data_IF_789562094238
#
_entry.id   IF_789562094238
#
_cell.length_a   1.000
_cell.length_b   1.000
_cell.length_c   1.000
_cell.angle_alpha   90.00
_cell.angle_beta   90.00
_cell.angle_gamma   90.00
#
_symmetry.space_group_name_H-M   'P 1'
#
loop_
_entity.id
_entity.type
_entity.pdbx_description
1 polymer ?
#
# COMPACT_ATOMS: atom_id res chain seq x y z
N UNK A 1 -2.34 -21.59 7.43
CA UNK A 1 -3.52 -22.31 7.70
C UNK A 1 -2.85 -23.53 8.43
N UNK A 2 -1.54 -23.85 9.15
CA UNK A 2 -1.10 -24.83 9.65
C UNK A 2 -1.93 -24.45 11.18
N UNK A 3 -2.65 -23.00 11.68
CA UNK A 3 -3.33 -23.06 12.92
C UNK A 3 -5.02 -23.11 12.93
N UNK A 4 -5.17 -23.47 11.79
CA UNK A 4 -6.63 -23.35 11.76
C UNK A 4 -7.26 -24.61 12.50
N UNK A 5 -6.52 -25.71 12.42
CA UNK A 5 -7.53 -27.04 13.78
C UNK A 5 -7.08 -26.09 14.84
N UNK A 6 -6.12 -25.53 15.78
CA UNK A 6 -6.50 -24.76 17.06
C UNK A 6 -7.50 -23.70 17.06
N UNK A 7 -7.73 -22.89 15.90
CA UNK A 7 -8.80 -21.81 16.03
C UNK A 7 -9.90 -22.82 16.32
N UNK A 8 -10.21 -23.86 15.11
CA UNK A 8 -11.68 -24.30 15.23
C UNK A 8 -11.86 -24.63 16.73
N UNK A 9 -10.81 -25.67 17.27
CA UNK A 9 -11.25 -26.01 18.73
C UNK A 9 -11.65 -24.90 20.13
N UNK A 10 -10.48 -23.65 19.69
CA UNK A 10 -10.88 -22.68 20.64
C UNK A 10 -12.13 -22.38 20.49
N UNK A 11 -13.02 -21.70 19.05
CA UNK A 11 -14.02 -21.16 18.57
C UNK A 11 -15.43 -21.89 19.11
N UNK A 12 -15.03 -23.48 19.04
CA UNK A 12 -15.83 -24.24 19.57
C UNK A 12 -15.93 -24.33 21.49
N UNK A 13 -14.96 -24.26 21.87
CA UNK A 13 -14.68 -24.33 23.19
C UNK A 13 -15.66 -22.86 23.97
N UNK A 14 -15.04 -21.97 23.18
CA UNK A 14 -15.97 -20.31 23.57
C UNK A 14 -17.59 -20.78 22.86
N UNK A 15 -18.13 -21.46 21.96
CA UNK A 15 -19.15 -21.57 21.63
C UNK A 15 -19.80 -22.47 23.03
N UNK A 16 -19.69 -23.08 23.21
CA UNK A 16 -20.11 -24.14 24.20
C UNK A 16 -19.70 -23.39 25.69
N UNK A 17 -19.02 -22.48 25.81
CA UNK A 17 -18.79 -21.48 27.20
C UNK A 17 -19.92 -20.85 27.08
N UNK A 18 -20.60 -20.26 25.98
CA UNK A 18 -21.73 -18.74 26.05
C UNK A 18 -22.89 -19.91 26.25
N UNK A 19 -23.31 -21.20 25.25
CA UNK A 19 -23.78 -21.66 25.14
C UNK A 19 -24.18 -22.14 26.62
N UNK A 20 -23.76 -22.65 27.50
CA UNK A 20 -23.99 -23.50 29.05
C UNK A 20 -24.25 -21.80 29.75
N UNK A 21 -23.31 -20.69 29.70
CA UNK A 21 -24.25 -19.41 29.83
C UNK A 21 -25.56 -18.92 29.74
N UNK A 22 -26.07 -19.35 28.24
CA UNK A 22 -27.39 -19.01 27.65
C UNK A 22 -28.79 -19.65 28.30
N UNK A 23 -28.11 -20.71 29.05
CA UNK A 23 -28.85 -21.70 30.10
C UNK A 23 -29.75 -20.97 31.21
N UNK A 24 -31.15 -20.75 31.73
CA UNK A 24 -31.86 -20.12 32.67
C UNK A 24 -31.42 -20.89 33.54
N UNK A 25 -30.09 -20.43 34.12
CA UNK A 25 -29.48 -20.43 35.35
C UNK A 25 -29.42 -19.44 36.36
N UNK A 26 -29.50 -19.60 37.58
CA UNK A 26 -29.99 -18.81 38.34
C UNK A 26 -28.65 -18.24 38.67
N UNK A 27 -28.66 -16.76 39.35
CA UNK A 27 -26.53 -16.04 39.53
C UNK A 27 -26.41 -16.69 40.92
N UNK A 28 -27.24 -17.22 41.64
CA UNK A 28 -26.19 -18.08 42.77
C UNK A 28 -25.68 -19.48 42.11
N UNK A 29 -26.07 -19.91 41.12
CA UNK A 29 -25.03 -21.35 40.57
C UNK A 29 -23.97 -20.86 39.65
N UNK A 30 -24.42 -19.50 38.34
CA UNK A 30 -23.24 -19.12 37.75
C UNK A 30 -22.66 -17.61 37.84
N UNK A 31 -22.02 -17.08 38.44
CA UNK A 31 -21.89 -15.84 39.06
C UNK A 31 -21.49 -14.54 37.81
N UNK A 32 -21.94 -13.80 37.44
CA UNK A 32 -21.38 -12.69 36.76
C UNK A 32 -20.24 -12.10 37.03
N UNK A 33 -20.10 -12.19 38.43
CA UNK A 33 -19.02 -11.24 39.17
C UNK A 33 -18.07 -11.76 39.74
N UNK A 34 -16.57 -11.98 40.26
CA UNK A 34 -15.89 -12.74 41.06
C UNK A 34 -16.33 -11.87 42.36
N UNK A 35 -16.12 -12.91 43.66
CA UNK A 35 -16.79 -12.93 44.93
C UNK A 35 -16.36 -11.66 45.68
N UNK A 36 -14.74 -11.12 45.02
CA UNK A 36 -13.61 -9.50 45.20
C UNK A 36 -14.14 -8.59 44.45
N UNK A 37 -15.56 -8.37 43.61
CA UNK A 37 -15.87 -7.69 42.80
C UNK A 37 -15.13 -6.84 41.94
N UNK A 38 -13.45 -7.07 41.12
CA UNK A 38 -12.77 -6.96 40.89
C UNK A 38 -12.76 -7.22 39.33
N UNK A 39 -13.41 -8.03 38.85
CA UNK A 39 -13.68 -8.96 37.26
C UNK A 39 -15.42 -8.68 37.65
N UNK A 40 -15.67 -8.54 36.05
CA UNK A 40 -16.40 -8.85 35.83
C UNK A 40 -17.00 -9.53 34.63
N UNK A 41 -17.14 -10.90 34.51
CA UNK A 41 -17.74 -11.98 33.70
C UNK A 41 -18.06 -11.32 31.94
N UNK A 42 -19.07 -10.71 32.43
CA UNK A 42 -19.36 -9.74 31.26
C UNK A 42 -18.95 -9.42 30.31
N UNK A 43 -17.83 -8.66 30.49
CA UNK A 43 -16.48 -8.11 29.92
C UNK A 43 -15.88 -8.86 29.16
N UNK A 44 -15.98 -10.27 29.12
CA UNK A 44 -15.22 -11.38 28.29
C UNK A 44 -16.74 -11.72 27.16
N UNK A 45 -17.35 -11.29 26.80
CA UNK A 45 -18.86 -11.42 26.71
C UNK A 45 -19.59 -12.41 27.25
N UNK A 46 -19.54 -13.07 28.72
CA UNK A 46 -20.57 -14.13 29.27
C UNK A 46 -21.82 -13.42 30.12
N UNK A 47 -22.17 -12.27 28.86
CA UNK A 47 -23.93 -11.72 29.58
C UNK A 47 -25.14 -12.42 29.50
N UNK A 48 -25.41 -12.79 29.91
CA UNK A 48 -27.00 -13.53 29.68
C UNK A 48 -27.71 -12.67 28.99
N UNK A 49 -28.38 -13.12 27.60
CA UNK A 49 -28.68 -12.14 26.52
C UNK A 49 -30.60 -12.04 26.80
N UNK A 50 -31.06 -11.38 26.16
CA UNK A 50 -32.53 -11.44 26.25
C UNK A 50 -33.21 -12.31 25.20
N UNK A 51 -32.20 -12.10 24.42
CA UNK A 51 -32.80 -13.43 22.67
C UNK A 51 -31.34 -14.16 22.77
N UNK A 52 -31.10 -14.97 23.61
CA UNK A 52 -29.76 -16.22 23.46
C UNK A 52 -29.54 -16.63 22.48
N UNK A 53 -30.75 -17.59 21.69
CA UNK A 53 -31.04 -17.75 20.14
C UNK A 53 -30.46 -17.61 19.11
N UNK A 54 -30.63 -16.24 19.25
CA UNK A 54 -30.23 -14.63 18.05
C UNK A 54 -29.14 -14.71 18.20
N UNK A 55 -28.44 -14.81 18.82
CA UNK A 55 -26.76 -14.67 19.50
C UNK A 55 -25.74 -15.64 19.11
N UNK A 56 -26.33 -17.03 19.87
CA UNK A 56 -25.88 -17.92 19.64
C UNK A 56 -25.61 -18.59 18.00
N UNK A 57 -27.29 -18.13 17.64
CA UNK A 57 -26.89 -18.27 15.92
C UNK A 57 -25.86 -17.51 15.03
N UNK A 58 -25.74 -16.21 15.52
CA UNK A 58 -24.85 -15.28 14.57
C UNK A 58 -23.60 -15.99 14.90
N UNK A 59 -23.17 -16.38 16.09
CA UNK A 59 -21.84 -17.04 16.69
C UNK A 59 -21.22 -18.41 16.18
N UNK A 60 -22.66 -18.64 15.85
CA UNK A 60 -22.12 -20.27 15.15
C UNK A 60 -22.76 -19.94 13.51
N UNK A 61 -22.99 -18.66 12.92
CA UNK A 61 -22.54 -18.29 11.77
C UNK A 61 -20.69 -17.76 11.54
N UNK A 62 -20.38 -17.27 12.82
CA UNK A 62 -18.98 -17.02 12.32
C UNK A 62 -17.92 -18.39 12.86
N UNK A 63 -18.29 -18.90 13.56
CA UNK A 63 -17.58 -20.23 13.54
C UNK A 63 -17.72 -21.37 12.41
N UNK A 64 -18.61 -21.17 11.40
CA UNK A 64 -18.72 -21.92 10.65
C UNK A 64 -17.63 -21.50 9.36
N UNK A 65 -17.29 -20.51 9.35
CA UNK A 65 -15.99 -19.88 8.73
C UNK A 65 -14.63 -20.65 9.28
N UNK A 66 -14.50 -20.70 10.03
CA UNK A 66 -13.42 -21.81 10.67
C UNK A 66 -13.47 -23.20 10.48
N UNK A 67 -14.61 -23.73 10.68
CA UNK A 67 -15.22 -24.92 9.41
C UNK A 67 -14.98 -25.15 8.37
N UNK A 68 -15.11 -24.00 7.53
CA UNK A 68 -15.27 -24.08 6.24
C UNK A 68 -13.34 -23.90 5.62
N UNK A 69 -12.40 -23.08 6.41
CA UNK A 69 -11.28 -23.39 6.74
C UNK A 69 -10.35 -24.58 6.92
N UNK A 70 -11.13 -25.06 7.87
CA UNK A 70 -10.18 -26.84 8.55
C UNK A 70 -10.74 -27.91 7.59
N UNK A 71 -11.96 -27.63 6.42
CA UNK A 71 -12.19 -28.75 5.82
C UNK A 71 -10.97 -27.93 4.56
N UNK A 72 -11.21 -26.94 4.08
CA UNK A 72 -10.43 -26.40 3.05
C UNK A 72 -8.69 -26.53 3.27
N UNK A 73 -8.19 -27.04 4.84
CA UNK A 73 -7.15 -26.98 4.94
C UNK A 73 -6.56 -28.63 4.70
N UNK A 74 -7.58 -29.91 5.06
CA UNK A 74 -7.98 -30.82 5.64
C UNK A 74 -8.11 -31.93 3.63
N UNK A 75 -8.22 -30.73 2.95
CA UNK A 75 -8.72 -30.93 1.29
C UNK A 75 -7.51 -31.35 0.52
N UNK A 76 -6.89 -29.56 0.89
CA UNK A 76 -5.41 -29.38 0.70
C UNK A 76 -4.56 -30.28 0.70
N UNK A 77 -4.41 -30.81 2.31
CA UNK A 77 -3.00 -31.43 3.01
C UNK A 77 -3.23 -33.27 1.83
N UNK A 78 -4.78 -33.79 1.66
CA UNK A 78 -4.89 -35.09 1.07
C UNK A 78 -4.79 -34.93 -0.25
N UNK A 79 -4.74 -33.83 -0.83
CA UNK A 79 -4.61 -33.78 -2.39
C UNK A 79 -3.04 -33.89 -2.20
N UNK A 80 -2.61 -32.70 -1.95
CA UNK A 80 -0.45 -33.23 -1.41
C UNK A 80 -0.35 -34.10 -1.08
N UNK A 81 -0.58 -35.03 -0.17
CA UNK A 81 -0.88 -36.55 -0.01
C UNK A 81 -0.71 -37.40 -1.02
N UNK A 82 -1.54 -37.34 -1.86
CA UNK A 82 -2.12 -37.96 -2.80
C UNK A 82 -0.87 -37.50 -4.26
N UNK A 83 -0.54 -36.54 -4.45
CA UNK A 83 0.18 -36.51 -5.43
C UNK A 83 1.49 -36.51 -5.14
N UNK A 84 2.08 -36.72 -4.01
CA UNK A 84 3.58 -37.11 -3.35
C UNK A 84 3.14 -38.75 -3.27
N UNK A 85 2.26 -39.33 -2.71
CA UNK A 85 2.23 -40.88 -3.03
C UNK A 85 2.06 -40.95 -4.33
N UNK A 86 1.13 -40.45 -5.57
CA UNK A 86 1.04 -40.68 -6.94
C UNK A 86 2.94 -40.22 -7.73
N UNK A 87 3.36 -39.17 -7.21
CA UNK A 87 5.13 -39.21 -7.23
C UNK A 87 5.72 -40.39 -7.00
N UNK A 88 5.73 -41.01 -5.89
CA UNK A 88 6.64 -41.95 -5.59
C UNK A 88 6.33 -43.45 -5.97
N UNK A 89 4.99 -43.44 -5.89
CA UNK A 89 4.64 -45.18 -6.93
C UNK A 89 4.58 -45.08 -7.66
N UNK A 90 5.46 -44.00 -8.75
CA UNK A 90 5.37 -44.57 -10.19
C UNK A 90 5.97 -45.57 -10.49
N UNK A 91 4.90 -46.54 -11.19
CA UNK A 91 4.88 -47.40 -12.55
C UNK A 91 5.78 -47.04 -13.48
N UNK A 92 6.52 -47.59 -13.65
CA UNK A 92 7.15 -46.89 -15.00
C UNK A 92 7.09 -46.43 -16.20
N UNK A 93 5.57 -45.35 -16.24
CA UNK A 93 5.22 -45.12 -17.71
C UNK A 93 5.99 -43.79 -17.91
N UNK A 94 6.92 -42.92 -17.02
CA UNK A 94 7.37 -41.66 -17.45
C UNK A 94 9.05 -41.85 -17.68
N UNK A 95 8.78 -42.45 -18.05
CA UNK A 95 10.53 -42.58 -18.85
C UNK A 95 10.73 -41.88 -20.04
N UNK A 96 9.63 -41.55 -20.24
CA UNK A 96 10.41 -40.77 -21.52
C UNK A 96 9.83 -39.33 -21.84
N UNK A 97 9.52 -38.61 -20.46
CA UNK A 97 9.58 -37.44 -19.97
C UNK A 97 11.28 -36.79 -19.36
N UNK A 98 11.89 -37.50 -18.91
CA UNK A 98 12.34 -37.27 -17.62
C UNK A 98 13.91 -36.45 -18.64
N UNK A 99 14.17 -36.87 -19.83
CA UNK A 99 15.63 -36.27 -20.49
C UNK A 99 15.04 -35.03 -21.03
N UNK A 100 14.12 -34.60 -20.92
CA UNK A 100 13.49 -33.40 -21.53
C UNK A 100 13.70 -32.59 -20.61
N UNK A 101 13.09 -32.90 -19.48
CA UNK A 101 12.62 -31.81 -18.53
C UNK A 101 14.18 -31.39 -17.67
N UNK A 102 14.92 -32.54 -17.22
CA UNK A 102 16.43 -32.72 -17.11
C UNK A 102 17.45 -31.58 -18.20
N UNK A 103 17.45 -31.99 -19.33
CA UNK A 103 18.01 -31.00 -19.83
C UNK A 103 16.96 -29.49 -19.61
N UNK A 104 15.84 -29.03 -20.04
CA UNK A 104 15.53 -27.81 -19.38
C UNK A 104 16.07 -27.19 -17.86
N UNK A 105 16.34 -28.19 -17.11
CA UNK A 105 17.04 -27.63 -16.06
C UNK A 105 18.36 -27.63 -15.78
N UNK A 106 18.96 -28.01 -16.76
CA UNK A 106 20.32 -27.65 -17.41
C UNK A 106 20.96 -26.66 -17.50
N UNK A 107 19.69 -26.48 -18.47
CA UNK A 107 19.58 -24.66 -19.44
C UNK A 107 19.50 -23.66 -18.47
N UNK A 108 18.99 -23.90 -17.19
CA UNK A 108 18.16 -22.56 -16.39
C UNK A 108 19.39 -22.59 -15.34
N UNK A 109 20.38 -23.35 -15.39
CA UNK A 109 21.45 -23.18 -13.80
C UNK A 109 22.75 -22.80 -14.48
N UNK A 110 22.80 -22.21 -15.43
CA UNK A 110 24.15 -21.14 -16.45
C UNK A 110 23.83 -19.74 -15.62
N UNK A 111 23.30 -19.51 -14.14
CA UNK A 111 24.10 -18.40 -13.52
C UNK A 111 24.36 -18.06 -12.26
N UNK A 112 25.70 -18.13 -12.14
CA UNK A 112 26.10 -18.46 -11.04
C UNK A 112 25.99 -16.68 -9.85
N UNK A 113 25.49 -16.33 -8.91
CA UNK A 113 25.04 -15.66 -8.05
C UNK A 113 24.03 -15.06 -8.17
N UNK A 114 23.11 -15.74 -7.49
CA UNK A 114 22.59 -14.73 -6.04
C UNK A 114 21.65 -15.91 -5.43
N UNK A 115 22.35 -16.26 -4.13
CA UNK A 115 21.06 -17.10 -2.94
C UNK A 115 20.35 -16.38 -2.50
N UNK A 116 19.46 -16.13 -2.96
CA UNK A 116 18.06 -16.47 -2.33
C UNK A 116 16.80 -17.33 -2.84
N UNK A 117 16.19 -17.85 -1.92
CA UNK A 117 15.06 -18.95 -1.81
C UNK A 117 14.35 -18.89 -3.03
N UNK A 118 13.93 -19.79 -3.67
CA UNK A 118 12.96 -19.90 -4.60
C UNK A 118 11.57 -19.52 -4.19
N UNK A 119 11.31 -18.02 -3.95
CA UNK A 119 9.90 -18.00 -3.51
C UNK A 119 8.64 -18.85 -4.47
N UNK A 120 7.67 -19.39 -3.29
CA UNK A 120 6.86 -20.61 -3.44
C UNK A 120 5.68 -20.05 -4.54
N UNK A 121 5.99 -18.87 -4.94
CA UNK A 121 5.18 -18.35 -6.08
C UNK A 121 5.16 -18.93 -7.69
N UNK A 122 6.23 -19.46 -8.05
CA UNK A 122 6.97 -19.80 -9.24
C UNK A 122 6.26 -21.02 -9.83
N UNK A 123 5.40 -21.66 -8.42
CA UNK A 123 4.84 -23.07 -8.81
C UNK A 123 3.01 -22.61 -9.47
N UNK A 124 2.83 -21.85 -10.33
CA UNK A 124 1.51 -21.02 -10.68
C UNK A 124 1.32 -22.42 -12.04
N UNK A 125 0.55 -23.14 -11.37
CA UNK A 125 0.20 -24.42 -12.19
C UNK A 125 0.59 -24.42 -13.70
N UNK A 126 0.66 -25.52 -14.42
CA UNK A 126 1.38 -26.07 -15.65
C UNK A 126 0.12 -25.52 -16.37
N UNK A 127 -1.11 -25.49 -15.65
CA UNK A 127 -2.28 -25.89 -16.80
C UNK A 127 -3.14 -24.22 -16.87
N UNK A 128 -2.55 -23.62 -16.70
CA UNK A 128 -3.06 -22.26 -16.53
C UNK A 128 -2.96 -21.79 -18.05
N UNK A 129 -3.80 -21.18 -18.49
CA UNK A 129 -3.70 -20.45 -20.31
C UNK A 129 -2.32 -19.06 -20.31
N UNK A 130 -1.74 -19.50 -21.18
CA UNK A 130 -0.81 -18.61 -21.47
C UNK A 130 -0.92 -16.81 -21.54
N UNK A 131 -2.51 -16.61 -21.57
CA UNK A 131 -3.13 -15.60 -21.29
C UNK A 131 -3.39 -15.17 -19.84
N UNK A 132 -4.16 -15.97 -19.00
CA UNK A 132 -4.07 -15.60 -17.67
C UNK A 132 -2.45 -15.40 -16.63
N UNK A 133 -1.46 -16.01 -17.37
CA UNK A 133 -0.27 -15.91 -16.94
C UNK A 133 0.46 -14.61 -17.10
N UNK A 134 -0.34 -13.60 -18.58
CA UNK A 134 -0.01 -12.75 -19.57
C UNK A 134 -0.39 -11.77 -18.41
N UNK A 135 -1.90 -11.71 -18.16
CA UNK A 135 -2.84 -11.07 -17.64
C UNK A 135 -2.51 -11.04 -15.78
N UNK A 136 -2.34 -11.88 -15.47
CA UNK A 136 -1.47 -11.96 -13.98
C UNK A 136 -0.39 -11.11 -13.52
N UNK A 137 0.66 -10.78 -14.78
CA UNK A 137 1.53 -10.48 -14.80
C UNK A 137 1.47 -8.57 -14.73
N UNK A 138 0.78 -8.64 -15.72
CA UNK A 138 0.10 -7.70 -16.01
C UNK A 138 -0.51 -6.57 -14.61
N UNK A 139 -1.36 -7.40 -14.48
CA UNK A 139 -2.20 -6.60 -12.81
C UNK A 139 -1.25 -6.75 -11.84
N UNK A 140 -0.42 -7.90 -11.77
CA UNK A 140 0.85 -7.76 -10.82
C UNK A 140 2.02 -6.08 -11.15
N UNK A 141 2.15 -5.88 -12.24
CA UNK A 141 2.96 -4.58 -12.55
C UNK A 141 1.75 -3.37 -12.42
N UNK A 142 0.62 -3.32 -12.55
CA UNK A 142 0.06 -1.99 -12.54
C UNK A 142 -0.17 -1.87 -11.21
N UNK A 143 -0.80 -3.39 -10.63
CA UNK A 143 -0.39 -2.74 -8.79
C UNK A 143 0.42 -2.62 -8.57
N UNK A 144 1.46 -2.72 -8.70
CA UNK A 144 3.00 -2.19 -7.78
C UNK A 144 3.33 -0.75 -8.22
N UNK A 145 3.26 -0.10 -8.99
CA UNK A 145 2.83 0.82 -9.75
C UNK A 145 2.20 2.20 -8.82
N UNK A 146 0.98 1.54 -8.73
CA UNK A 146 -0.12 2.51 -8.41
C UNK A 146 -0.14 2.05 -6.94
N UNK A 147 -0.21 0.51 -6.32
CA UNK A 147 -0.52 0.72 -4.77
C UNK A 147 -0.07 1.95 -3.97
N UNK A 148 1.02 2.43 -4.45
CA UNK A 148 1.96 3.35 -3.21
C UNK A 148 1.04 4.92 -3.23
N UNK A 149 -0.04 5.09 -3.85
CA UNK A 149 -0.89 6.33 -4.48
C UNK A 149 -1.82 5.59 -3.40
N UNK A 150 -2.48 4.51 -3.46
CA UNK A 150 -3.32 3.78 -2.50
C UNK A 150 -3.29 3.82 -0.76
N UNK A 151 -1.53 3.50 -0.30
CA UNK A 151 -1.11 3.62 0.80
C UNK A 151 -1.28 5.59 1.25
N UNK A 152 -0.88 6.60 0.37
CA UNK A 152 -0.46 7.79 0.82
C UNK A 152 -2.37 8.03 0.48
N UNK A 153 -3.70 7.71 -0.14
CA UNK A 153 -4.77 7.89 -0.27
C UNK A 153 -5.40 7.28 1.77
N UNK A 154 -4.77 6.45 1.75
CA UNK A 154 -5.10 6.09 3.29
C UNK A 154 -4.38 6.83 4.18
N UNK A 155 -3.38 6.77 4.08
CA UNK A 155 -2.76 7.78 5.24
C UNK A 155 -3.47 8.99 5.26
N UNK A 156 -4.04 9.90 4.19
CA UNK A 156 -4.60 10.97 4.45
C UNK A 156 -6.24 10.90 5.14
N UNK A 157 -6.25 9.65 5.24
CA UNK A 157 -7.92 9.29 5.34
C UNK A 157 -7.95 8.84 7.18
N UNK A 158 -6.81 8.18 7.34
CA UNK A 158 -6.94 8.18 8.85
C UNK A 158 -6.79 9.45 9.33
N UNK A 159 -5.62 10.24 8.86
CA UNK A 159 -5.27 11.55 8.95
C UNK A 159 -5.98 12.23 9.12
N UNK A 160 -7.29 12.47 8.23
CA UNK A 160 -8.16 13.91 8.52
C UNK A 160 -9.66 13.24 8.84
N UNK A 161 -9.65 12.46 9.62
CA UNK A 161 -10.74 12.13 10.25
C UNK A 161 -11.87 13.08 11.07
N UNK A 162 -12.53 13.47 11.05
CA UNK A 162 -13.32 14.59 11.72
C UNK A 162 -13.09 14.56 13.48
N UNK A 163 -12.75 13.93 14.23
CA UNK A 163 -12.64 13.29 15.58
C UNK A 163 -10.79 13.29 16.01
N UNK A 164 -10.04 14.72 16.24
CA UNK A 164 -8.47 14.33 16.36
C UNK A 164 -7.93 13.79 17.37
N UNK A 165 -7.71 12.57 17.13
CA UNK A 165 -6.70 12.39 18.10
C UNK A 165 -5.25 12.30 18.04
N UNK A 166 -4.45 12.31 19.09
CA UNK A 166 -2.88 11.94 19.39
C UNK A 166 -2.25 11.33 18.55
N UNK A 167 -2.63 10.06 18.16
CA UNK A 167 -2.27 8.64 17.10
C UNK A 167 -2.57 9.70 15.64
N UNK A 168 -3.52 9.99 15.46
CA UNK A 168 -4.24 10.55 13.97
C UNK A 168 -3.05 11.28 13.56
N UNK A 169 -2.56 12.62 14.65
CA UNK A 169 -1.39 13.23 14.58
C UNK A 169 0.23 12.56 14.37
N UNK A 170 -0.07 11.97 14.96
CA UNK A 170 1.61 10.64 15.10
C UNK A 170 1.56 10.07 13.07
N UNK A 171 0.01 9.83 12.61
CA UNK A 171 0.05 8.93 11.24
C UNK A 171 0.42 9.99 10.58
N UNK A 172 -0.31 11.87 10.63
CA UNK A 172 -0.27 12.62 9.55
C UNK A 172 1.52 12.93 9.50
N UNK A 173 2.25 12.79 11.21
CA UNK A 173 3.61 13.46 10.92
C UNK A 173 4.28 12.81 10.67
N UNK A 174 4.13 11.17 10.48
CA UNK A 174 4.75 10.63 9.81
C UNK A 174 4.50 10.23 8.17
N UNK A 175 3.66 10.26 8.08
CA UNK A 175 3.20 10.95 6.35
C UNK A 175 3.80 11.69 5.93
N UNK A 176 4.03 13.30 6.40
CA UNK A 176 4.38 14.06 6.43
C UNK A 176 6.04 13.93 6.04
N UNK A 177 6.72 13.44 7.00
CA UNK A 177 7.95 12.92 7.03
C UNK A 177 8.29 12.33 6.31
N UNK A 178 7.25 11.22 5.80
CA UNK A 178 7.51 10.27 4.12
C UNK A 178 7.72 11.42 2.74
N UNK A 179 7.28 12.36 2.69
CA UNK A 179 6.77 13.50 1.79
C UNK A 179 8.41 14.46 1.84
N UNK A 180 8.63 14.51 2.74
CA UNK A 180 9.97 15.67 3.65
C UNK A 180 11.07 14.87 2.94
N UNK A 181 10.82 13.67 2.97
CA UNK A 181 12.36 12.55 2.84
C UNK A 181 12.07 12.61 1.50
N UNK A 182 11.55 12.31 0.61
CA UNK A 182 11.05 11.90 -0.55
C UNK A 182 11.28 13.60 -1.73
N UNK A 183 10.90 14.67 -0.86
CA UNK A 183 11.17 15.70 -1.63
C UNK A 183 13.30 15.98 -1.36
N UNK A 184 13.73 16.03 -0.30
CA UNK A 184 15.15 16.04 -0.08
C UNK A 184 16.11 15.13 -0.87
N UNK A 185 15.88 13.54 -0.90
CA UNK A 185 16.51 12.69 -2.43
C UNK A 185 16.14 11.59 -1.84
N UNK A 186 15.72 11.41 -3.37
CA UNK A 186 14.99 9.91 -3.85
C UNK A 186 15.69 8.54 -3.36
N UNK A 187 17.19 8.78 -2.43
CA UNK A 187 17.89 7.85 -2.42
C UNK A 187 17.91 7.77 -0.47
N UNK A 188 17.64 8.71 -0.03
CA UNK A 188 17.52 8.63 1.41
C UNK A 188 16.02 7.96 1.69
N UNK A 189 15.06 8.70 0.99
CA UNK A 189 13.77 7.96 0.65
C UNK A 189 13.94 7.08 0.56
N UNK A 190 14.03 5.81 -0.24
CA UNK A 190 14.79 4.52 -0.62
C UNK A 190 14.92 3.84 0.59
N UNK A 191 15.98 4.29 1.03
CA UNK A 191 16.75 3.73 2.71
C UNK A 191 15.40 3.93 3.65
N UNK A 192 15.25 4.69 3.36
CA UNK A 192 14.06 5.08 5.15
C UNK A 192 12.61 4.37 4.67
N UNK A 193 11.93 3.99 3.65
CA UNK A 193 10.87 3.29 3.52
C UNK A 193 10.47 2.12 4.14
N UNK A 194 11.70 1.15 3.53
CA UNK A 194 11.42 -0.06 4.22
C UNK A 194 11.60 -0.30 6.01
N UNK A 195 12.68 0.51 6.68
CA UNK A 195 12.51 0.70 8.27
C UNK A 195 11.04 1.20 8.98
N UNK A 196 10.67 1.79 7.73
CA UNK A 196 9.19 3.14 7.86
C UNK A 196 7.96 2.09 8.05
N UNK A 197 8.12 1.28 6.60
CA UNK A 197 6.92 0.55 7.07
C UNK A 197 6.41 -0.20 7.99
N UNK A 198 7.72 -0.98 8.89
CA UNK A 198 7.99 -1.69 9.99
C UNK A 198 7.40 -0.98 11.35
N UNK A 199 7.72 0.29 11.11
CA UNK A 199 7.74 1.40 12.45
C UNK A 199 6.05 1.69 12.13
N UNK A 200 5.57 1.80 10.96
CA UNK A 200 4.08 1.98 10.68
C UNK A 200 3.12 0.60 11.00
N UNK A 201 3.29 -0.98 10.98
CA UNK A 201 2.77 -1.75 11.00
C UNK A 201 3.06 -2.19 12.44
N UNK A 202 3.78 -1.55 13.46
CA UNK A 202 4.41 -1.83 14.88
C UNK A 202 3.17 -0.49 15.85
N UNK A 203 3.38 0.63 14.94
CA UNK A 203 2.70 1.94 15.22
C UNK A 203 1.21 1.28 15.62
N UNK A 204 0.57 1.16 14.02
CA UNK A 204 -1.14 0.12 13.70
C UNK A 204 -1.38 -0.85 15.08
N UNK A 205 -0.79 -1.63 15.24
CA UNK A 205 -1.22 -2.70 15.99
C UNK A 205 -1.35 -2.32 17.27
N UNK A 206 0.43 -1.60 17.99
CA UNK A 206 0.05 -0.89 18.68
C UNK A 206 -1.95 -0.10 19.80
N UNK A 207 -1.66 1.22 18.43
CA UNK A 207 -2.83 1.69 18.58
C UNK A 207 -4.09 0.82 19.15
N UNK A 208 -4.05 -0.11 17.94
CA UNK A 208 -5.53 -1.03 18.03
C UNK A 208 -5.51 -1.52 19.21
N UNK A 209 -4.24 -2.34 19.93
CA UNK A 209 -4.53 -2.52 21.02
C UNK A 209 -5.09 -1.84 21.98
N UNK A 210 -4.39 -0.64 22.01
CA UNK A 210 -4.61 0.58 22.97
C UNK A 210 -6.18 0.73 22.65
N UNK A 211 -6.81 1.39 21.72
CA UNK A 211 -8.20 1.46 21.51
C UNK A 211 -9.37 0.05 21.84
N UNK A 212 -8.53 -1.08 21.28
CA UNK A 212 -8.95 -2.30 22.22
C UNK A 212 -9.43 -2.66 23.62
N UNK A 213 -8.36 -2.53 24.67
CA UNK A 213 -8.11 -2.49 25.73
C UNK A 213 -8.57 -1.21 26.62
N UNK A 214 -8.91 -0.55 25.72
CA UNK A 214 -9.52 0.83 26.46
C UNK A 214 -11.20 0.53 26.55
N UNK A 215 -11.53 0.00 26.29
CA UNK A 215 -12.91 -0.80 26.28
C UNK A 215 -13.40 -1.58 27.28
N UNK A 216 -12.31 -1.98 28.04
CA UNK A 216 -13.02 -3.01 29.26
C UNK A 216 -13.37 -1.81 30.15
N UNK A 217 -14.06 -1.82 31.25
CA UNK A 217 -15.07 -0.69 32.17
C UNK A 217 -13.71 -0.47 32.86
N UNK A 218 -12.90 -1.44 33.65
CA UNK A 218 -11.51 -1.07 34.74
C UNK A 218 -10.72 -0.35 33.89
N UNK A 219 -10.73 0.14 33.03
CA UNK A 219 -9.60 0.06 32.06
C UNK A 219 -8.99 1.68 32.37
N UNK A 220 -9.79 3.00 32.20
CA UNK A 220 -9.56 3.87 32.56
C UNK A 220 -9.21 4.66 33.69
N UNK A 221 -10.00 3.46 35.19
CA UNK A 221 -8.83 3.59 36.11
C UNK A 221 -7.70 2.95 36.09
N UNK A 222 -6.95 1.96 35.86
CA UNK A 222 -5.74 1.71 35.47
C UNK A 222 -5.04 2.59 34.92
N UNK A 223 -5.52 3.19 33.95
CA UNK A 223 -4.27 4.38 33.55
C UNK A 223 -4.50 5.67 33.84
N UNK A 224 -5.47 5.63 34.48
CA UNK A 224 -5.47 7.09 35.48
C UNK A 224 -4.25 6.74 36.81
N UNK A 225 -4.39 5.09 36.97
CA UNK A 225 -3.22 5.04 38.52
C UNK A 225 -1.98 4.90 38.06
N UNK A 226 -1.48 4.31 36.72
CA UNK A 226 -0.57 3.98 36.24
C UNK A 226 -0.08 5.32 35.84
N UNK A 227 -1.12 6.20 34.60
CA UNK A 227 -0.38 6.97 34.28
C UNK A 227 -0.18 8.50 34.94
N UNK A 228 -1.32 8.95 35.87
CA UNK A 228 -1.61 10.36 36.42
C UNK A 228 -2.48 11.04 35.32
N UNK A 229 -2.44 10.81 33.99
CA UNK A 229 -2.97 11.26 33.36
C UNK A 229 -4.66 11.97 33.51
N UNK A 230 -5.12 12.87 33.59
CA UNK A 230 -6.21 13.21 32.99
C UNK A 230 -6.88 12.73 32.26
N UNK A 231 -8.71 12.57 32.50
CA UNK A 231 -9.75 11.76 31.64
C UNK A 231 -9.71 12.57 30.05
N UNK A 232 -9.22 14.23 30.08
CA UNK A 232 -9.24 15.25 29.36
C UNK A 232 -7.89 14.65 28.21
N UNK A 233 -6.65 14.06 28.77
CA UNK A 233 -5.39 13.46 28.16
C UNK A 233 -5.87 12.70 27.55
N UNK A 234 -6.89 11.58 28.13
CA UNK A 234 -7.10 9.58 27.75
C UNK A 234 -7.71 10.38 26.26
N UNK A 235 -9.08 11.05 26.50
CA UNK A 235 -9.75 11.36 25.66
C UNK A 235 -9.39 11.85 24.36
N UNK A 236 -8.20 13.06 24.48
CA UNK A 236 -7.43 13.49 23.42
C UNK A 236 -6.75 12.55 22.87
N UNK A 237 -6.17 11.18 23.47
CA UNK A 237 -5.47 10.10 22.97
C UNK A 237 -5.90 9.16 21.78
N UNK A 238 -7.11 9.62 21.84
CA UNK A 238 -8.01 8.78 21.53
C UNK A 238 -8.42 7.46 22.43
N UNK A 239 -8.34 7.75 23.49
CA UNK A 239 -9.12 6.46 24.19
C UNK A 239 -10.58 6.85 24.97
N UNK A 240 -11.15 6.19 23.77
CA UNK A 240 -12.77 6.52 24.22
C UNK A 240 -13.12 5.25 24.50
N UNK A 241 -14.53 5.61 25.09
CA UNK A 241 -15.48 4.41 25.50
C UNK A 241 -16.20 4.30 24.54
N UNK A 242 -16.34 3.55 23.81
CA UNK A 242 -17.62 3.62 22.48
C UNK A 242 -18.70 2.60 22.33
N UNK A 243 -19.77 2.79 22.01
CA UNK A 243 -20.88 1.73 21.89
C UNK A 243 -20.13 0.77 20.76
N UNK A 244 -20.97 -0.09 20.99
CA UNK A 244 -20.58 -1.37 19.92
C UNK A 244 -20.63 -1.42 18.46
N UNK A 245 -21.33 -0.17 18.04
CA UNK A 245 -21.70 0.34 16.74
C UNK A 245 -20.31 0.92 15.96
N UNK A 246 -20.04 2.01 16.99
CA UNK A 246 -18.92 3.28 17.14
C UNK A 246 -17.83 2.68 17.07
N UNK A 247 -17.82 1.42 17.72
CA UNK A 247 -16.34 0.87 17.89
C UNK A 247 -16.22 0.00 16.78
N UNK A 248 -17.07 -1.02 16.25
CA UNK A 248 -16.49 -1.37 14.86
C UNK A 248 -16.42 -0.59 13.97
N UNK A 249 -16.48 0.51 13.80
CA UNK A 249 -16.23 1.69 12.65
C UNK A 249 -14.63 2.15 12.99
N UNK A 250 -14.63 2.79 14.24
CA UNK A 250 -12.93 3.18 14.81
C UNK A 250 -12.23 2.12 14.92
N UNK A 251 -12.51 1.07 14.98
CA UNK A 251 -11.27 -0.22 14.98
C UNK A 251 -11.63 -0.92 13.74
N UNK A 252 -12.19 -0.82 12.58
CA UNK A 252 -12.68 -0.69 11.24
C UNK A 252 -11.09 -0.03 10.54
N UNK A 253 -11.43 1.26 10.82
CA UNK A 253 -10.61 1.82 9.67
C UNK A 253 -8.98 2.24 9.92
N UNK A 254 -8.36 1.83 11.32
CA UNK A 254 -6.74 1.48 11.83
C UNK A 254 -6.47 -0.04 11.09
N UNK A 255 -7.40 -1.01 11.41
CA UNK A 255 -7.56 -2.50 10.85
C UNK A 255 -7.69 -2.22 9.41
N UNK A 256 -7.91 -1.80 8.74
CA UNK A 256 -8.20 -1.72 6.77
C UNK A 256 -6.60 -0.70 6.56
N UNK A 257 -6.40 0.34 7.41
CA UNK A 257 -4.86 0.97 7.10
C UNK A 257 -3.78 -0.02 6.93
N UNK A 258 -3.51 -0.98 8.45
CA UNK A 258 -3.12 -1.30 8.68
C UNK A 258 -2.49 -2.84 7.60
N UNK A 259 -3.78 -3.21 7.00
CA UNK A 259 -3.87 -4.29 6.20
C UNK A 259 -3.40 -3.69 4.96
N UNK A 260 -3.92 -2.27 4.30
CA UNK A 260 -3.07 -1.59 3.18
C UNK A 260 -1.69 -2.02 3.23
N UNK A 261 -1.38 -1.49 4.49
CA UNK A 261 0.65 -1.20 4.57
C UNK A 261 1.04 -2.74 4.52
N UNK A 262 0.32 -3.84 5.16
CA UNK A 262 1.15 -5.09 5.33
C UNK A 262 1.11 -5.95 3.96
N UNK A 263 0.11 -5.22 3.48
CA UNK A 263 0.15 -5.61 1.64
C UNK A 263 1.19 -5.17 0.78
N UNK A 264 1.37 -3.47 1.62
CA UNK A 264 2.53 -2.77 0.62
C UNK A 264 3.32 -3.18 0.72
N UNK A 265 4.34 -3.50 2.01
CA UNK A 265 5.56 -4.39 2.88
C UNK A 265 5.97 -5.67 2.03
N UNK A 266 4.53 -6.18 1.75
CA UNK A 266 4.86 -8.01 1.93
C UNK A 266 5.28 -8.33 0.42
N UNK A 267 4.01 -7.70 -0.35
CA UNK A 267 4.05 -8.16 -1.76
C UNK A 267 4.35 -6.97 -2.67
N UNK A 268 4.25 -5.70 -2.59
CA UNK A 268 4.51 -4.34 -3.35
C UNK A 268 5.94 -3.25 -3.11
N UNK A 269 6.43 -4.04 -1.92
CA UNK A 269 7.50 -2.72 -1.45
C UNK A 269 8.72 -3.15 -2.76
N UNK A 270 9.08 -4.62 -2.55
CA UNK A 270 10.42 -5.33 -3.30
C UNK A 270 10.26 -4.42 -4.81
N UNK A 271 8.89 -5.01 -6.07
CA UNK A 271 8.60 -4.76 -6.87
C UNK A 271 8.82 -3.11 -7.48
N UNK A 272 8.17 -2.31 -6.14
CA UNK A 272 8.01 -1.46 -6.64
C UNK A 272 9.47 -0.17 -6.32
N UNK A 273 10.18 -1.01 -5.37
CA UNK A 273 11.40 -0.64 -5.13
C UNK A 273 12.51 -0.91 -6.26
N UNK A 274 12.15 -2.05 -7.28
CA UNK A 274 13.08 -2.02 -8.07
C UNK A 274 12.74 -1.10 -9.52
N UNK A 275 11.76 -0.51 -9.32
CA UNK A 275 11.10 -0.34 -11.08
C UNK A 275 11.40 1.85 -10.58
N UNK A 276 11.40 1.83 -9.04
CA UNK A 276 12.04 3.22 -9.21
C UNK A 276 13.18 3.67 -9.14
N UNK A 277 14.30 2.27 -9.46
CA UNK A 277 15.98 2.49 -9.45
C UNK A 277 16.16 3.10 -10.73
N UNK A 278 16.71 4.16 -11.25
CA UNK A 278 17.31 4.70 -11.84
C UNK A 278 18.44 4.03 -12.43
N UNK A 279 19.16 3.47 -11.85
CA UNK A 279 20.85 2.42 -12.67
C UNK A 279 20.08 1.76 -13.32
N UNK A 280 18.86 0.85 -12.93
CA UNK A 280 18.40 -0.16 -13.59
C UNK A 280 17.68 0.41 -15.21
N UNK A 281 17.57 1.57 -15.37
CA UNK A 281 16.94 2.47 -16.27
C UNK A 281 17.68 2.80 -16.94
N UNK A 282 19.14 2.99 -16.36
CA UNK A 282 20.21 3.48 -17.31
C UNK A 282 20.85 2.10 -18.19
N UNK A 283 20.55 1.09 -17.60
CA UNK A 283 21.16 -0.21 -18.43
C UNK A 283 20.37 -0.79 -19.15
N UNK A 284 18.91 -0.76 -19.18
CA UNK A 284 17.97 -0.72 -20.04
C UNK A 284 18.47 0.23 -21.86
N UNK A 285 18.57 1.53 -21.38
CA UNK A 285 19.02 2.09 -22.54
C UNK A 285 20.18 1.91 -23.69
N UNK A 286 20.89 0.80 -22.87
CA UNK A 286 22.08 0.23 -23.57
C UNK A 286 21.99 -0.87 -24.34
N UNK A 287 20.78 -1.42 -24.59
CA UNK A 287 20.30 -2.58 -24.90
C UNK A 287 18.89 -2.40 -26.03
N UNK A 288 19.27 -2.20 -27.43
CA UNK A 288 18.72 -1.84 -27.96
C UNK A 288 17.11 -2.69 -27.89
N UNK A 289 16.11 -1.75 -28.10
CA UNK A 289 14.70 -3.28 -27.77
C UNK A 289 14.52 -4.06 -28.82
N UNK A 290 15.23 -3.87 -30.25
CA UNK A 290 14.93 -4.40 -31.24
C UNK A 290 15.66 -6.32 -31.28
N UNK A 291 16.24 -6.14 -30.55
CA UNK A 291 16.68 -7.74 -30.40
C UNK A 291 15.89 -8.67 -29.58
N UNK A 292 15.02 -8.43 -28.86
CA UNK A 292 14.40 -9.51 -27.81
C UNK A 292 12.93 -9.96 -28.88
N UNK A 293 12.80 -9.24 -30.31
CA UNK A 293 11.48 -9.92 -30.70
C UNK A 293 12.21 -10.68 -32.20
N UNK A 294 13.50 -11.06 -32.21
CA UNK A 294 14.22 -11.65 -33.80
C UNK A 294 14.74 -12.59 -33.46
N UNK A 295 15.40 -13.32 -32.18
CA UNK A 295 15.73 -14.74 -31.95
C UNK A 295 14.94 -15.88 -31.34
N UNK A 296 13.83 -15.92 -31.97
CA UNK A 296 12.54 -16.79 -31.52
C UNK A 296 12.54 -18.05 -33.24
N UNK A 297 13.03 -17.64 -34.28
CA UNK A 297 12.78 -18.31 -35.64
C UNK A 297 13.98 -18.33 -36.08
N UNK A 298 15.17 -18.97 -36.05
CA UNK A 298 16.31 -19.62 -37.03
C UNK A 298 17.74 -20.76 -36.25
N UNK A 299 17.15 -21.63 -35.76
CA UNK A 299 18.39 -22.66 -35.77
C UNK A 299 17.62 -23.79 -34.99
N UNK A 300 17.30 -24.42 -36.41
CA UNK A 300 17.82 -26.09 -36.17
C UNK A 300 17.93 -26.41 -37.13
N UNK A 301 18.58 -26.88 -37.46
CA UNK A 301 19.42 -28.21 -38.80
C UNK A 301 20.73 -28.58 -38.47
N UNK A 302 21.16 -29.47 -38.29
CA UNK A 302 22.04 -30.45 -38.08
C UNK A 302 23.40 -30.32 -37.20
N UNK A 303 23.34 -31.73 -36.35
CA UNK A 303 24.09 -32.34 -35.83
C UNK A 303 24.88 -33.14 -36.79
N UNK A 304 25.82 -33.44 -37.22
CA UNK A 304 26.97 -34.41 -37.23
C UNK A 304 27.56 -34.80 -36.30
N UNK A 305 28.03 -36.20 -36.00
CA UNK A 305 28.39 -36.80 -34.75
C UNK A 305 30.02 -37.34 -34.91
N UNK A 306 30.85 -37.67 -34.02
CA UNK A 306 32.07 -37.26 -34.51
C UNK A 306 32.70 -38.50 -35.16
N UNK A 307 33.90 -38.26 -35.63
CA UNK A 307 34.70 -39.14 -35.72
C UNK A 307 36.46 -38.48 -35.54
N UNK A 308 37.38 -39.29 -35.38
CA UNK A 308 38.95 -38.81 -35.31
C UNK A 308 40.00 -38.59 -36.73
N UNK A 309 40.95 -38.20 -36.18
CA UNK A 309 42.24 -38.00 -36.98
C UNK A 309 42.75 -37.04 -37.87
N UNK A 310 43.71 -36.40 -37.32
CA UNK A 310 44.96 -35.71 -38.57
C UNK A 310 44.80 -35.14 -39.84
N UNK A 311 45.15 -33.74 -39.91
CA UNK A 311 46.58 -33.51 -40.23
C UNK A 311 45.96 -32.49 -41.53
N UNK A 312 47.12 -31.34 -41.71
CA UNK A 312 47.21 -30.48 -42.92
C UNK A 312 46.61 -29.40 -43.52
N UNK A 313 47.03 -28.03 -43.05
CA UNK A 313 47.31 -26.80 -44.30
C UNK A 313 47.33 -27.19 -45.60
N UNK A 314 47.61 -26.57 -46.79
CA UNK A 314 46.88 -25.08 -46.17
C UNK A 314 46.47 -24.21 -47.67
N UNK A 315 45.81 -23.29 -48.28
CA UNK A 315 45.97 -22.63 -49.29
C UNK A 315 45.05 -22.33 -50.29
N UNK A 316 44.64 -21.25 -50.73
CA UNK A 316 44.24 -20.62 -52.37
C UNK A 316 43.12 -20.20 -52.51
N UNK A 317 42.70 -18.97 -52.09
CA UNK A 317 43.18 -17.93 -53.81
C UNK A 317 41.97 -17.76 -54.51
N UNK A 318 41.20 -16.38 -54.71
CA UNK A 318 41.16 -16.02 -56.33
C UNK A 318 39.85 -16.32 -56.76
N UNK A 319 39.21 -15.68 -57.26
CA UNK A 319 39.11 -14.23 -58.15
C UNK A 319 37.87 -13.75 -57.83
N UNK A 320 37.03 -12.62 -57.86
CA UNK A 320 36.42 -11.68 -58.61
C UNK A 320 35.87 -12.10 -60.31
N UNK A 321 34.71 -11.48 -60.33
CA UNK A 321 34.62 -10.67 -61.02
C UNK A 321 33.02 -9.55 -61.16
N UNK A 322 32.63 -9.34 -61.78
CA UNK A 322 31.77 -8.23 -62.23
C UNK A 322 30.90 -7.94 -62.91
N UNK A 323 29.72 -7.21 -62.98
CA UNK A 323 28.97 -6.45 -64.02
C UNK A 323 27.62 -7.39 -64.22
N UNK A 324 26.46 -6.38 -64.02
CA UNK A 324 25.37 -5.83 -65.27
C UNK A 324 24.52 -6.84 -65.00
N UNK A 325 23.35 -6.06 -64.60
CA UNK A 325 22.14 -5.57 -65.83
C UNK A 325 20.98 -6.22 -66.21
N UNK A 326 19.86 -6.02 -66.07
CA UNK A 326 18.50 -6.03 -66.72
C UNK A 326 17.85 -7.07 -67.37
N UNK A 327 16.45 -6.87 -67.00
CA UNK A 327 14.74 -7.11 -67.28
C UNK A 327 14.59 -8.36 -67.48
N UNK A 328 13.19 -8.84 -67.10
CA UNK A 328 12.53 -9.17 -67.37
C UNK A 328 11.83 -10.34 -68.42
N UNK A 329 11.23 -11.86 -67.75
CA UNK A 329 10.39 -11.89 -68.04
C UNK A 329 9.56 -13.72 -67.09
N UNK A 330 8.05 -13.17 -66.67
CA UNK A 330 7.18 -14.63 -66.70
C UNK A 330 7.45 -15.40 -65.81
N UNK A 331 6.00 -15.57 -64.88
CA UNK A 331 5.59 -17.13 -64.46
C UNK A 331 6.07 -17.29 -63.02
N UNK A 332 4.78 -17.23 -62.26
CA UNK A 332 4.54 -17.81 -61.51
C UNK A 332 4.01 -17.64 -59.94
N UNK A 333 2.32 -16.92 -60.00
CA UNK A 333 2.09 -16.39 -58.81
C UNK A 333 1.44 -18.38 -57.91
N UNK A 334 1.57 -18.48 -57.31
CA UNK A 334 1.52 -19.38 -56.62
C UNK A 334 0.27 -18.43 -55.00
N UNK A 335 -0.44 -18.54 -54.83
CA UNK A 335 -0.69 -18.15 -53.69
C UNK A 335 -0.07 -18.20 -51.93
N UNK A 336 0.47 -17.16 -51.70
CA UNK A 336 0.77 -17.53 -49.72
C UNK A 336 -0.47 -16.93 -49.07
N UNK A 337 -0.87 -18.14 -48.65
CA UNK A 337 -2.69 -18.05 -47.76
C UNK A 337 -2.34 -16.89 -46.43
N UNK A 338 -3.44 -16.48 -46.52
CA UNK A 338 -3.75 -14.99 -46.20
C UNK A 338 -3.63 -15.32 -44.39
N UNK A 339 -2.04 -14.99 -43.89
CA UNK A 339 -2.02 -15.38 -42.60
C UNK A 339 -2.65 -14.29 -41.97
N UNK A 340 -3.79 -14.48 -40.43
CA UNK A 340 -4.58 -13.42 -39.90
C UNK A 340 -4.60 -12.34 -39.77
N UNK A 341 -5.81 -11.76 -40.40
CA UNK A 341 -6.44 -10.56 -40.15
C UNK A 341 -6.75 -10.30 -38.98
N UNK A 342 -5.82 -9.37 -38.19
CA UNK A 342 -5.94 -8.53 -37.22
C UNK A 342 -7.11 -7.96 -36.91
N UNK A 343 -7.89 -8.40 -35.94
CA UNK A 343 -9.61 -7.78 -35.85
C UNK A 343 -9.33 -6.42 -35.61
N UNK A 344 -10.08 -5.33 -36.62
CA UNK A 344 -10.62 -3.92 -36.60
C UNK A 344 -10.48 -3.40 -34.53
N UNK A 345 -10.78 -4.22 -33.63
CA UNK A 345 -10.86 -3.89 -32.17
C UNK A 345 -9.71 -3.67 -31.85
N UNK A 346 -8.92 -5.02 -31.94
CA UNK A 346 -7.49 -4.82 -32.18
C UNK A 346 -6.32 -3.66 -32.57
N UNK A 347 -6.34 -3.73 -33.82
CA UNK A 347 -5.95 -2.30 -34.53
C UNK A 347 -6.31 -0.85 -33.97
N UNK A 348 -7.67 -0.57 -33.15
CA UNK A 348 -8.03 0.12 -32.59
C UNK A 348 -7.25 0.40 -31.37
N UNK A 349 -7.27 -0.47 -30.29
CA UNK A 349 -6.50 -0.60 -29.88
C UNK A 349 -5.38 -0.20 -29.18
N UNK A 350 -3.75 -0.42 -30.31
CA UNK A 350 -3.04 -0.19 -30.70
C UNK A 350 -2.89 1.19 -31.03
N UNK A 351 -3.89 2.16 -31.72
CA UNK A 351 -4.05 3.50 -31.72
C UNK A 351 -4.38 4.52 -30.70
N UNK A 352 -5.34 3.56 -29.84
CA UNK A 352 -5.35 4.63 -28.77
C UNK A 352 -4.37 4.15 -27.64
N UNK A 353 -3.54 2.82 -27.72
CA UNK A 353 -2.40 2.83 -26.89
C UNK A 353 -1.11 3.88 -27.54
N UNK A 354 -0.76 4.44 -28.84
CA UNK A 354 -0.26 4.58 -29.21
C UNK A 354 -0.37 6.87 -29.16
N UNK A 355 -1.76 7.02 -29.02
CA UNK A 355 -2.43 8.30 -28.94
C UNK A 355 -2.31 8.41 -27.24
N UNK A 356 -1.92 7.54 -26.77
CA UNK A 356 -2.12 7.81 -25.25
C UNK A 356 -0.49 7.54 -24.36
N UNK A 357 0.27 7.07 -25.48
CA UNK A 357 1.59 7.89 -25.14
C UNK A 357 1.87 9.29 -25.40
N UNK A 358 1.67 9.48 -26.89
CA UNK A 358 1.66 10.79 -27.34
C UNK A 358 1.17 11.95 -26.22
N UNK A 359 0.24 11.56 -25.89
CA UNK A 359 -0.85 12.67 -24.96
C UNK A 359 0.22 12.50 -23.41
N UNK A 360 0.60 11.57 -22.93
CA UNK A 360 1.02 11.40 -21.70
C UNK A 360 2.47 12.15 -22.00
N UNK A 361 3.91 11.93 -23.17
CA UNK A 361 4.37 12.76 -23.47
C UNK A 361 4.66 14.36 -23.70
N UNK A 362 3.59 14.79 -23.99
CA UNK A 362 3.43 15.97 -24.27
C UNK A 362 2.92 16.94 -22.77
N UNK A 363 1.73 15.95 -21.87
CA UNK A 363 1.22 16.13 -20.36
C UNK A 363 2.60 16.29 -19.82
N UNK A 364 3.47 14.87 -19.79
CA UNK A 364 5.05 15.71 -19.12
C UNK A 364 5.94 16.79 -19.26
N UNK A 365 5.97 17.14 -20.52
CA UNK A 365 7.01 17.92 -21.16
C UNK A 365 6.27 19.48 -20.58
N UNK A 366 4.60 19.29 -20.54
CA UNK A 366 4.22 20.55 -20.36
C UNK A 366 4.28 20.95 -18.67
N UNK A 367 4.25 19.56 -17.64
CA UNK A 367 4.77 19.40 -16.32
C UNK A 367 5.94 19.92 -16.58
N UNK A 368 6.62 19.51 -16.48
CA UNK A 368 8.26 19.89 -16.91
C UNK A 368 8.35 21.16 -16.87
N UNK A 369 7.73 22.22 -17.83
CA UNK A 369 7.64 23.27 -18.27
C UNK A 369 6.89 24.22 -17.27
N UNK A 370 6.10 24.05 -16.79
CA UNK A 370 5.11 24.52 -15.90
C UNK A 370 4.64 24.49 -14.39
N UNK A 371 5.70 23.14 -14.21
CA UNK A 371 4.99 22.77 -12.75
C UNK A 371 5.29 23.94 -11.35
N UNK A 372 6.79 24.60 -11.87
CA UNK A 372 7.43 25.86 -10.78
C UNK A 372 6.35 26.73 -10.72
N UNK A 373 5.51 27.06 -12.22
CA UNK A 373 4.63 28.30 -11.98
C UNK A 373 3.56 28.27 -11.90
N UNK A 374 2.86 26.77 -11.70
CA UNK A 374 1.61 26.38 -11.26
C UNK A 374 1.60 26.18 -9.79
N UNK A 375 3.23 25.63 -8.94
CA UNK A 375 3.03 25.84 -7.42
C UNK A 375 3.48 26.85 -6.94
N UNK A 376 3.94 28.05 -7.44
CA UNK A 376 4.12 29.24 -6.77
C UNK A 376 2.43 30.00 -7.02
N UNK A 377 1.86 29.90 -8.36
CA UNK A 377 0.47 30.09 -8.49
C UNK A 377 -0.45 29.53 -7.06
N UNK A 378 -0.38 28.39 -6.85
CA UNK A 378 -1.23 27.44 -5.60
C UNK A 378 -0.85 28.11 -4.71
N UNK A 379 0.27 28.41 -4.17
CA UNK A 379 0.14 29.14 -2.71
C UNK A 379 0.45 30.31 -2.61
N UNK A 380 0.19 31.37 -3.87
CA UNK A 380 -0.65 32.45 -3.82
C UNK A 380 -2.07 32.80 -3.15
N UNK A 381 -2.70 31.59 -4.13
CA UNK A 381 -4.10 31.41 -3.71
C UNK A 381 -4.33 31.14 -2.32
N UNK A 382 -3.44 30.25 -1.89
CA UNK A 382 -3.82 29.98 -0.57
C UNK A 382 -3.33 30.77 0.69
N UNK A 383 -2.36 31.74 0.22
CA UNK A 383 -2.36 32.85 1.08
C UNK A 383 -3.08 34.22 0.98
N UNK A 384 -3.72 34.08 0.17
CA UNK A 384 -5.08 34.98 -0.69
C UNK A 384 -6.25 35.09 -0.10
N UNK A 385 -6.28 33.89 -0.10
CA UNK A 385 -7.75 33.01 0.77
C UNK A 385 -8.00 32.84 2.12
N UNK A 386 -7.19 32.76 2.83
CA UNK A 386 -6.47 32.65 4.34
C UNK A 386 -5.46 33.62 4.96
N UNK A 387 -5.80 35.16 5.10
CA UNK A 387 -4.74 36.06 5.48
C UNK A 387 -4.67 35.48 7.09
N UNK A 388 -3.31 35.14 7.62
CA UNK A 388 -2.75 34.82 8.59
C UNK A 388 -1.38 35.00 8.87
N UNK A 389 -0.89 34.99 9.96
CA UNK A 389 0.41 35.37 9.99
C UNK A 389 1.60 34.62 9.79
N UNK A 390 0.80 33.06 10.04
CA UNK A 390 1.77 31.49 9.60
C UNK A 390 1.60 32.21 7.91
N UNK A 391 0.83 32.16 6.99
CA UNK A 391 0.67 32.49 5.35
C UNK A 391 1.56 33.72 5.09
N UNK A 392 1.64 34.64 6.28
CA UNK A 392 2.61 35.62 6.12
C UNK A 392 4.35 35.21 5.55
N UNK A 393 4.58 34.08 6.67
CA UNK A 393 6.33 33.49 6.59
C UNK A 393 6.44 32.68 4.94
N UNK A 394 4.87 32.43 4.63
CA UNK A 394 4.93 31.69 2.82
C UNK A 394 5.16 33.04 1.96
N UNK A 395 4.17 34.33 2.60
CA UNK A 395 4.75 34.94 1.30
C UNK A 395 6.10 35.74 1.26
N UNK A 396 6.85 35.84 2.63
CA UNK A 396 8.04 35.95 2.33
C UNK A 396 9.39 35.18 1.81
N UNK A 397 9.03 33.78 2.20
CA UNK A 397 9.37 32.90 1.05
C UNK A 397 9.17 32.65 -0.43
N UNK A 398 7.90 32.91 -0.74
CA UNK A 398 7.27 33.33 -1.80
C UNK A 398 8.70 34.88 -2.57
N UNK A 399 8.33 35.52 -2.35
CA UNK A 399 8.88 36.89 -2.50
C UNK A 399 10.54 36.90 -2.34
N UNK A 400 11.25 35.90 -1.56
CA UNK A 400 12.31 35.58 -1.86
C UNK A 400 12.86 34.61 -3.10
N UNK A 401 11.95 33.58 -3.11
CA UNK A 401 12.07 32.93 -4.37
C UNK A 401 11.80 33.27 -5.94
N UNK A 402 11.04 34.20 -6.24
CA UNK A 402 10.48 34.39 -7.10
C UNK A 402 11.24 34.93 -8.16
N UNK A 403 12.67 35.57 -7.89
CA UNK A 403 13.37 36.22 -9.22
C UNK A 403 14.62 35.63 -9.42
N UNK A 404 14.41 34.19 -8.98
CA UNK A 404 15.53 32.95 -9.52
C UNK A 404 15.60 32.12 -9.25
N UNK A 405 15.54 31.35 -10.00
CA UNK A 405 15.20 29.52 -10.47
C UNK A 405 15.89 28.63 -9.55
N UNK A 406 17.15 29.13 -9.25
CA UNK A 406 18.13 28.57 -7.93
C UNK A 406 17.57 28.44 -6.90
N UNK A 407 17.15 29.49 -6.39
CA UNK A 407 16.70 29.79 -5.35
C UNK A 407 15.12 29.49 -4.71
N UNK A 408 14.78 29.21 -6.06
CA UNK A 408 13.31 28.94 -6.42
C UNK A 408 13.05 26.92 -5.91
N UNK A 409 14.45 26.67 -5.98
CA UNK A 409 14.63 24.74 -6.18
C UNK A 409 14.98 25.03 -4.58
N UNK A 410 16.15 25.61 -4.32
CA UNK A 410 16.22 25.44 -2.67
C UNK A 410 15.26 26.09 -1.91
N UNK A 411 14.22 26.93 -1.46
CA UNK A 411 13.44 27.41 -0.94
C UNK A 411 12.44 26.40 -1.31
N UNK A 412 12.01 25.76 -2.07
CA UNK A 412 11.24 24.46 -2.21
C UNK A 412 10.95 23.36 -0.87
N UNK A 413 12.45 23.26 -0.22
CA UNK A 413 12.60 22.61 0.59
C UNK A 413 12.17 23.51 1.58
N UNK A 414 12.17 24.61 2.51
CA UNK A 414 11.78 25.27 3.16
C UNK A 414 10.13 25.21 3.11
N UNK A 415 9.26 25.51 1.64
CA UNK A 415 8.13 25.74 1.73
C UNK A 415 7.41 24.21 2.10
N UNK A 416 8.29 23.18 1.83
CA UNK A 416 8.08 21.81 2.28
C UNK A 416 7.82 21.21 3.21
N UNK A 417 9.19 22.13 4.51
CA UNK A 417 8.88 21.85 5.94
C UNK A 417 7.92 22.79 6.31
N UNK A 418 7.82 23.98 5.78
CA UNK A 418 7.04 25.20 6.72
C UNK A 418 5.51 24.75 6.92
N UNK A 419 5.30 24.50 5.58
CA UNK A 419 3.63 23.82 5.35
C UNK A 419 4.06 22.34 6.11
N UNK A 420 4.54 21.61 6.11
CA UNK A 420 4.07 20.24 6.70
C UNK A 420 4.40 20.99 8.25
N UNK A 421 4.73 21.70 9.35
CA UNK A 421 4.57 22.24 10.64
C UNK A 421 3.86 23.06 10.67
N UNK A 422 2.54 23.79 9.31
CA UNK A 422 1.87 24.02 9.45
C UNK A 422 0.43 23.43 10.00
N UNK A 423 0.84 22.10 9.17
CA UNK A 423 -0.08 21.10 8.67
C UNK A 423 -0.08 20.20 10.35
N UNK A 424 1.05 19.90 11.26
CA UNK A 424 0.64 19.19 12.23
C UNK A 424 0.52 20.54 13.42
N UNK A 425 0.66 21.36 13.27
CA UNK A 425 0.09 22.88 14.45
C UNK A 425 -1.15 22.63 14.41
N UNK A 426 -2.08 23.23 12.79
CA UNK A 426 -3.42 23.45 12.95
C UNK A 426 -4.04 21.68 13.55
N UNK A 427 -3.51 20.64 13.33
CA UNK A 427 -3.93 19.29 13.75
C UNK A 427 -3.64 19.26 15.38
N UNK A 428 -2.59 19.87 15.66
CA UNK A 428 -2.30 19.56 17.42
C UNK A 428 -3.18 20.97 18.10
N UNK A 429 -3.36 21.88 17.33
CA UNK A 429 -4.24 23.06 18.18
C UNK A 429 -5.87 22.75 17.96
N UNK A 430 -6.20 21.41 17.09
CA UNK A 430 -7.71 20.98 17.44
C UNK A 430 -8.53 19.90 18.55
N UNK A 431 -7.02 19.67 19.29
CA UNK A 431 -6.66 18.78 20.50
C UNK A 431 -7.64 19.63 21.72
N UNK A 432 -9.10 19.10 22.34
CA UNK A 432 -9.17 19.80 22.99
C UNK A 432 -8.62 20.27 24.55
N UNK A 433 -7.69 19.68 24.61
CA UNK A 433 -6.61 20.10 25.77
C UNK A 433 -6.23 21.45 25.21
N UNK A 434 -6.22 21.96 24.24
CA UNK A 434 -5.56 23.54 23.80
C UNK A 434 -7.04 23.85 24.38
N UNK A 435 -7.19 24.99 25.73
CA UNK A 435 -8.09 25.77 25.96
C UNK A 435 -8.22 27.27 24.86
N UNK A 436 -8.97 27.29 24.19
CA UNK A 436 -9.54 28.74 23.25
C UNK A 436 -9.26 30.02 24.32
N UNK A 437 -9.82 29.61 25.70
CA UNK A 437 -10.55 30.96 26.15
C UNK A 437 -9.07 31.36 26.94
N UNK A 438 -8.14 30.30 27.38
CA UNK A 438 -6.62 30.99 27.55
C UNK A 438 -6.48 31.87 26.79
N UNK A 439 -6.74 32.32 25.34
CA UNK A 439 -6.22 33.17 24.50
C UNK A 439 -6.93 34.41 24.08
N UNK A 440 -8.15 34.26 24.53
CA UNK A 440 -9.34 35.21 24.72
C UNK A 440 -8.87 36.47 25.77
N UNK A 441 -8.35 37.49 25.20
CA UNK A 441 -8.40 39.16 25.62
C UNK A 441 -9.85 39.89 25.70
N UNK A 442 -10.30 40.51 26.77
CA UNK A 442 -11.41 41.41 26.86
C UNK A 442 -10.67 42.94 26.72
N UNK A 443 -11.05 43.02 25.50
CA UNK A 443 -11.00 44.78 25.11
C UNK A 443 -12.21 45.68 25.45
N UNK A 444 -12.20 45.69 26.36
CA UNK A 444 -13.41 46.68 26.69
C UNK A 444 -12.91 47.64 27.06
N UNK A 445 -11.49 48.56 26.89
CA UNK A 445 -11.17 50.01 27.04
C UNK A 445 -12.09 50.81 25.74
N UNK A 446 -12.87 51.99 26.01
CA UNK A 446 -13.96 52.78 25.42
C UNK A 446 -12.61 53.85 24.96
N UNK A 447 -11.58 54.10 24.90
CA UNK A 447 -11.13 54.59 25.01
C UNK A 447 -10.01 54.96 23.85
N UNK A 448 -10.44 54.05 23.26
CA UNK A 448 -9.95 53.83 21.36
C UNK A 448 -10.82 53.51 20.33
N UNK A 449 -10.73 53.98 19.61
CA UNK A 449 -11.63 53.69 18.17
C UNK A 449 -11.91 52.55 18.07
N UNK A 450 -13.23 51.88 18.06
CA UNK A 450 -13.65 50.67 18.20
C UNK A 450 -13.85 50.73 16.21
N UNK A 451 -14.02 49.74 15.73
CA UNK A 451 -14.78 49.24 14.25
C UNK A 451 -16.19 48.94 14.97
N UNK A 452 -17.31 49.38 14.18
CA UNK A 452 -18.79 49.22 14.34
C UNK A 452 -19.27 47.78 14.63
N UNK A 453 -18.69 47.14 14.29
CA UNK A 453 -19.04 45.66 14.10
C UNK A 453 -18.13 44.81 15.01
N UNK A 454 -16.64 44.74 15.80
CA UNK A 454 -16.46 44.23 16.80
C UNK A 454 -16.99 43.78 18.19
N UNK A 455 -16.59 42.38 18.20
CA UNK A 455 -17.04 41.80 19.56
C UNK A 455 -15.75 42.27 20.85
N UNK A 456 -16.44 42.30 22.12
CA UNK A 456 -15.31 43.26 22.85
C UNK A 456 -14.48 41.55 23.42
N UNK A 457 -14.40 40.55 22.84
CA UNK A 457 -13.64 39.91 22.88
C UNK A 457 -12.97 39.53 21.90
N UNK A 458 -10.86 39.42 21.95
CA UNK A 458 -10.14 39.19 20.95
C UNK A 458 -9.58 38.05 20.97
N UNK A 459 -9.28 36.97 20.24
CA UNK A 459 -8.12 35.82 20.18
C UNK A 459 -7.28 36.27 19.44
N UNK A 460 -6.08 35.85 20.24
CA UNK A 460 -4.73 35.80 19.42
C UNK A 460 -4.00 35.09 18.60
N UNK A 461 -4.83 33.84 18.52
CA UNK A 461 -4.65 33.02 18.10
C UNK A 461 -5.60 33.25 16.52
N UNK A 462 -6.46 33.20 16.20
CA UNK A 462 -7.14 33.66 15.40
C UNK A 462 -6.34 34.56 14.37
N UNK A 463 -5.55 35.61 15.18
CA UNK A 463 -4.86 36.42 14.12
C UNK A 463 -3.42 35.52 13.73
N UNK A 464 -2.76 34.57 14.47
CA UNK A 464 -1.87 33.89 13.62
C UNK A 464 -2.06 32.93 12.74
N UNK A 465 -3.70 32.84 12.85
CA UNK A 465 -4.52 31.97 11.80
C UNK A 465 -4.77 30.15 12.36
N UNK A 466 -4.79 29.74 13.78
CA UNK A 466 -4.80 28.88 14.70
C UNK A 466 -6.66 29.35 15.28
N UNK A 467 -7.89 28.64 14.32
CA UNK A 467 -8.96 28.46 15.31
C UNK A 467 -9.61 26.64 15.57
N UNK A 468 -10.55 26.52 16.50
CA UNK A 468 -11.13 25.35 16.10
C UNK A 468 -12.18 25.02 15.15
N UNK A 469 -12.46 23.99 14.75
CA UNK A 469 -13.17 24.03 13.63
C UNK A 469 -13.65 22.70 13.80
N UNK A 470 -14.88 22.05 13.35
CA UNK A 470 -15.99 21.34 13.26
C UNK A 470 -15.24 20.10 12.14
N UNK A 471 -14.97 20.73 11.03
CA UNK A 471 -14.75 20.07 10.07
C UNK A 471 -13.14 20.53 9.55
N UNK A 472 -12.05 19.48 10.17
CA UNK A 472 -10.66 19.62 9.72
C UNK A 472 -10.65 19.79 8.29
N UNK A 473 -10.99 18.58 7.39
CA UNK A 473 -10.88 18.62 5.91
C UNK A 473 -11.10 20.34 5.16
N UNK A 474 -12.07 20.81 5.73
CA UNK A 474 -11.98 22.02 4.76
C UNK A 474 -11.17 23.15 5.54
N UNK A 475 -10.64 22.86 6.64
CA UNK A 475 -9.56 23.94 6.95
C UNK A 475 -8.24 23.39 6.44
N UNK A 476 -7.75 22.93 6.32
CA UNK A 476 -6.41 21.50 5.88
C UNK A 476 -6.31 21.74 4.00
N UNK A 477 -7.80 21.69 3.44
CA UNK A 477 -8.04 21.99 2.10
C UNK A 477 -7.87 23.88 1.52
#
# INVERSE_FOLDING_TARGET
MVSSPGLVLYSEFLLLVQFVYGLRLNDGELPIQDSTGTFDYSELGLKKWKFPCMHLAAQTLFTWVFWVTLRQHIREKKIKRRAKHTSQSGIPLTSLAHPFVQALRKMSSLDPHSSSSPSEYDALDERASDDAKALMLWVKTVLAKYWIILCCGAFLLVGLQDDVSVYQIGYMAIFLFILICYQISLTTWRLVLRPLWWVMVIYSICILLLVYTYQFDNMPMYWHNATGLSDQWLYNLGLRQHTKTSLLMELLTPTAFSIIIVIQLHFFHRPFMAMIDIRNAKCETNTNPQSRYQSIGETVEQIPEEHEDASNQPTRRITRRDSGEHDVTDGQRHPVSPGHQKSPLVSCLIKMVEFYNDVTVLLWRLAELHISKLVNFILICVVVNKVCAVNAVIIILLGISMPSHMLQRALSYCFLIWSSLVVVSKMFYQLRFVQADLFQHNCTDKSLPVPKNGSHFTNNAVWVGFYKTDDISNDIK
#
